data_IF_921104283322
#
_entry.id   IF_921104283322
#
_cell.length_a   1.000
_cell.length_b   1.000
_cell.length_c   1.000
_cell.angle_alpha   90.00
_cell.angle_beta   90.00
_cell.angle_gamma   90.00
#
_symmetry.space_group_name_H-M   'P 1'
#
loop_
_entity.id
_entity.type
_entity.pdbx_description
1 polymer ?
#
# COMPACT_ATOMS: atom_id res chain seq x y z
N UNK A 1 1.22 2.65 -12.89
CA UNK A 1 0.41 2.35 -11.97
C UNK A 1 -0.88 2.97 -12.02
N UNK A 2 -2.08 1.98 -11.77
CA UNK A 2 -3.58 2.33 -11.97
C UNK A 2 -4.29 1.51 -10.85
N UNK A 3 -5.87 2.50 -9.85
CA UNK A 3 -6.20 1.52 -9.24
C UNK A 3 -7.96 1.49 -10.12
N UNK A 4 -8.59 0.67 -9.59
CA UNK A 4 -9.83 0.37 -9.92
C UNK A 4 -10.55 -0.06 -9.43
N UNK A 5 -11.82 0.93 -9.17
CA UNK A 5 -13.03 0.25 -8.51
C UNK A 5 -14.26 0.63 -9.51
N UNK A 6 -15.76 0.14 -8.80
CA UNK A 6 -16.53 0.20 -8.97
C UNK A 6 -17.07 1.54 -8.79
N UNK A 7 -18.53 1.62 -9.50
CA UNK A 7 -19.19 2.86 -8.98
C UNK A 7 -19.34 3.27 -7.49
N UNK A 8 -18.79 4.28 -6.71
CA UNK A 8 -19.24 5.03 -6.12
C UNK A 8 -18.20 5.10 -4.89
N UNK A 9 -16.80 4.25 -5.76
CA UNK A 9 -15.52 3.27 -5.38
C UNK A 9 -15.69 2.23 -4.02
N UNK A 10 -17.16 1.43 -4.34
CA UNK A 10 -17.60 0.50 -3.66
C UNK A 10 -17.16 -0.35 -2.72
N UNK A 11 -15.83 -1.01 -3.97
CA UNK A 11 -14.85 -1.99 -3.47
C UNK A 11 -13.97 -1.51 -2.14
N UNK A 12 -13.73 -0.12 -2.56
CA UNK A 12 -13.02 0.69 -1.23
C UNK A 12 -13.86 0.99 -0.15
N UNK A 13 -15.08 1.72 -0.64
CA UNK A 13 -15.95 2.45 0.95
C UNK A 13 -16.24 1.60 1.13
N UNK A 14 -17.37 0.25 1.00
CA UNK A 14 -18.02 -0.72 1.65
C UNK A 14 -17.33 -2.10 1.74
N UNK A 15 -16.09 -2.58 1.28
CA UNK A 15 -15.93 -3.62 1.62
C UNK A 15 -14.14 -3.46 2.21
N UNK A 16 -13.82 -2.01 1.75
CA UNK A 16 -12.11 -2.55 2.31
C UNK A 16 -10.84 -2.43 1.76
N UNK A 17 -11.62 -2.83 0.35
CA UNK A 17 -10.63 -3.64 -0.06
C UNK A 17 -10.12 -2.48 -1.60
N UNK A 18 -8.92 -2.78 -1.90
CA UNK A 18 -8.01 -1.80 -3.08
C UNK A 18 -7.45 -2.38 -4.02
N UNK A 19 -7.61 -2.15 -5.50
CA UNK A 19 -7.52 -3.34 -6.51
C UNK A 19 -6.53 -2.01 -7.52
N UNK A 20 -5.22 -2.73 -7.60
CA UNK A 20 -3.89 -2.03 -7.96
C UNK A 20 -3.50 -2.58 -8.69
N UNK A 21 -3.44 -2.26 -10.41
CA UNK A 21 -2.61 -2.78 -11.02
C UNK A 21 -1.42 -2.22 -11.52
N UNK A 22 -0.21 -2.73 -11.13
CA UNK A 22 1.24 -1.87 -11.62
C UNK A 22 2.13 -3.11 -12.50
N UNK A 23 2.83 -2.44 -13.26
CA UNK A 23 3.94 -2.52 -13.93
C UNK A 23 5.31 -2.21 -13.85
N UNK A 24 5.91 -2.65 -13.45
CA UNK A 24 7.84 -2.07 -13.31
C UNK A 24 7.78 -0.96 -14.46
N UNK A 25 8.61 -0.07 -13.89
CA UNK A 25 8.59 1.01 -15.50
C UNK A 25 9.94 0.22 -16.34
N UNK A 26 9.82 0.13 -17.51
CA UNK A 26 10.85 -0.29 -18.28
C UNK A 26 11.02 -1.59 -18.18
N UNK A 27 9.35 -2.36 -18.00
CA UNK A 27 9.47 -3.74 -17.94
C UNK A 27 8.57 -3.75 -19.32
N UNK A 28 8.20 -4.94 -20.25
CA UNK A 28 7.74 -5.69 -20.78
C UNK A 28 6.96 -6.30 -20.55
N UNK A 29 7.12 -7.14 -19.02
CA UNK A 29 6.46 -8.05 -18.54
C UNK A 29 4.99 -7.72 -18.23
N UNK A 30 4.56 -9.11 -17.78
CA UNK A 30 2.75 -9.21 -17.66
C UNK A 30 2.49 -7.93 -16.50
N UNK A 31 1.54 -7.42 -16.50
CA UNK A 31 0.80 -6.19 -15.45
C UNK A 31 0.57 -7.18 -13.87
N UNK A 32 0.58 -6.90 -13.17
CA UNK A 32 0.30 -7.35 -11.77
C UNK A 32 -0.89 -6.78 -11.06
N UNK A 33 -1.88 -7.43 -10.89
CA UNK A 33 -3.15 -6.92 -10.30
C UNK A 33 -3.06 -7.94 -8.52
N UNK A 34 -2.55 -6.32 -7.79
CA UNK A 34 -3.02 -6.39 -6.42
C UNK A 34 -3.98 -6.45 -5.52
N UNK A 35 -4.81 -7.61 -5.13
CA UNK A 35 -5.87 -7.09 -3.90
C UNK A 35 -5.71 -6.87 -2.60
N UNK A 36 -5.61 -5.84 -2.03
CA UNK A 36 -5.02 -5.41 -0.84
C UNK A 36 -6.48 -5.16 0.20
N UNK A 37 -7.02 -5.81 1.26
CA UNK A 37 -7.68 -5.36 2.43
C UNK A 37 -6.70 -4.61 3.45
N UNK A 38 -7.12 -3.61 3.49
CA UNK A 38 -6.06 -2.92 4.93
C UNK A 38 -7.13 -2.10 6.13
N UNK A 39 -6.76 -2.74 6.73
CA UNK A 39 -7.53 -1.84 8.39
C UNK A 39 -7.00 -1.76 9.13
N UNK A 40 -7.11 -1.06 10.37
CA UNK A 40 -6.42 -0.48 11.73
C UNK A 40 -6.67 -1.11 13.09
N UNK A 41 -8.21 -2.25 12.33
CA UNK A 41 -8.18 -3.64 13.48
C UNK A 41 -7.35 -4.90 12.77
N UNK A 42 -6.78 -5.38 13.82
CA UNK A 42 -5.72 -6.69 13.14
C UNK A 42 -6.65 -7.48 13.46
N UNK A 43 -7.22 -8.12 13.89
CA UNK A 43 -8.47 -9.19 14.08
C UNK A 43 -8.86 -8.98 12.71
N UNK A 44 -9.79 -8.18 12.44
CA UNK A 44 -10.51 -8.05 11.04
C UNK A 44 -9.47 -7.83 9.36
N UNK A 45 -8.44 -7.54 9.67
CA UNK A 45 -6.91 -7.50 8.68
C UNK A 45 -6.68 -9.07 9.02
N UNK A 46 -6.20 -10.01 9.68
CA UNK A 46 -5.67 -11.16 9.74
C UNK A 46 -6.77 -12.36 9.63
N UNK A 47 -8.18 -12.10 9.72
CA UNK A 47 -9.23 -12.77 9.35
C UNK A 47 -9.46 -12.86 8.29
N UNK A 48 -9.64 -12.11 7.09
CA UNK A 48 -9.04 -11.89 5.59
C UNK A 48 -8.06 -13.30 5.35
N UNK A 49 -8.51 -14.31 4.36
CA UNK A 49 -7.72 -15.62 3.85
C UNK A 49 -7.57 -15.61 2.42
N UNK A 50 -8.21 -14.28 1.93
CA UNK A 50 -8.08 -14.43 0.00
C UNK A 50 -6.64 -14.69 -0.21
N UNK A 51 -6.23 -15.29 -1.19
CA UNK A 51 -4.72 -15.56 -1.97
C UNK A 51 -4.95 -15.81 -3.30
N UNK A 52 -3.47 -15.88 -3.61
CA UNK A 52 -3.47 -15.69 -5.66
C UNK A 52 -2.82 -17.14 -5.70
N UNK A 53 -2.15 -17.56 -6.85
CA UNK A 53 -1.45 -17.98 -7.20
C UNK A 53 0.18 -17.56 -7.07
N UNK A 54 0.47 -16.41 -6.71
CA UNK A 54 1.55 -15.84 -5.92
C UNK A 54 1.84 -15.85 -4.28
N UNK A 55 0.69 -16.71 -3.75
CA UNK A 55 0.51 -16.60 -2.36
C UNK A 55 -0.49 -15.39 -1.94
N UNK A 56 0.06 -15.16 -0.61
CA UNK A 56 -0.69 -14.07 0.48
C UNK A 56 0.24 -13.26 0.93
N UNK A 57 0.05 -11.82 1.31
CA UNK A 57 1.19 -11.50 2.59
C UNK A 57 0.45 -10.79 3.82
N UNK A 58 0.61 -10.94 5.11
CA UNK A 58 -0.23 -10.09 6.07
C UNK A 58 1.14 -8.95 6.12
N UNK A 59 0.85 -7.48 6.13
CA UNK A 59 1.92 -6.66 6.87
C UNK A 59 1.25 -5.77 7.77
N UNK A 60 2.47 -5.75 8.62
CA UNK A 60 2.07 -4.23 9.42
C UNK A 60 2.42 -2.89 9.30
N UNK A 61 2.00 -2.63 8.75
CA UNK A 61 2.44 -0.73 8.12
C UNK A 61 2.43 0.21 9.39
N UNK A 62 3.15 0.89 10.21
CA UNK A 62 3.11 2.35 11.01
C UNK A 62 3.27 3.23 10.44
N UNK A 63 2.07 4.21 10.63
CA UNK A 63 2.38 5.78 9.79
C UNK A 63 2.41 6.71 10.95
N UNK A 64 3.28 7.32 10.61
CA UNK A 64 2.64 8.63 11.46
C UNK A 64 1.70 9.88 11.42
N UNK A 65 1.40 10.23 12.30
CA UNK A 65 -0.09 11.01 12.22
C UNK A 65 0.30 12.48 13.35
N UNK A 66 0.23 13.64 12.77
CA UNK A 66 0.00 14.98 13.55
C UNK A 66 -1.17 14.83 14.86
N UNK A 67 -0.45 15.31 15.95
CA UNK A 67 -1.32 15.54 16.75
C UNK A 67 -1.25 16.74 17.47
N UNK A 68 -1.75 17.58 18.47
CA UNK A 68 -1.62 18.54 19.52
C UNK A 68 -0.56 18.99 19.97
N UNK A 69 0.33 17.46 20.21
CA UNK A 69 1.66 17.30 21.22
C UNK A 69 2.85 16.52 20.61
N UNK A 70 2.33 16.65 19.10
CA UNK A 70 3.49 16.05 18.07
C UNK A 70 2.76 15.44 17.08
N UNK A 71 3.47 13.73 17.26
CA UNK A 71 3.02 12.31 16.44
C UNK A 71 2.81 11.53 16.74
N UNK A 72 1.31 11.07 16.59
CA UNK A 72 1.45 9.69 17.02
C UNK A 72 1.78 8.71 15.93
N UNK A 73 1.93 7.48 16.56
CA UNK A 73 1.96 6.22 14.92
C UNK A 73 1.02 5.07 15.37
N UNK A 74 0.00 5.12 14.18
CA UNK A 74 -0.95 4.55 14.05
C UNK A 74 -0.79 3.13 13.03
N UNK A 75 -1.00 2.17 13.77
CA UNK A 75 -0.77 0.43 12.79
C UNK A 75 -1.71 0.20 11.63
N UNK A 76 -1.39 0.31 10.56
CA UNK A 76 -1.99 -0.19 9.76
C UNK A 76 -2.06 -1.46 9.44
N UNK A 77 -3.03 -2.70 9.19
CA UNK A 77 -2.90 -3.78 9.28
C UNK A 77 -3.55 -4.80 7.75
N UNK A 78 -2.80 -5.57 7.24
CA UNK A 78 -3.03 -5.50 5.59
C UNK A 78 -2.76 -7.10 5.21
N UNK A 79 -3.87 -7.50 4.47
CA UNK A 79 -3.66 -8.70 3.23
C UNK A 79 -3.96 -8.26 2.30
N UNK A 80 -2.96 -8.68 1.51
CA UNK A 80 -2.56 -8.41 0.18
C UNK A 80 -2.62 -9.65 -0.60
N UNK A 81 -2.45 -9.99 -1.98
CA UNK A 81 -2.29 -10.95 -2.63
C UNK A 81 -2.17 -10.40 -4.11
N UNK A 82 -1.14 -10.68 -5.06
CA UNK A 82 -0.56 -10.29 -6.38
C UNK A 82 -0.88 -11.52 -7.49
N UNK A 83 -1.37 -11.37 -8.49
CA UNK A 83 -1.89 -12.09 -9.64
C UNK A 83 -1.36 -11.63 -10.78
N UNK A 84 -0.43 -11.72 -11.70
CA UNK A 84 0.08 -11.96 -12.87
C UNK A 84 -0.45 -12.24 -13.62
N UNK A 85 -0.87 -10.85 -15.41
CA UNK A 85 -2.20 -11.02 -15.75
C UNK A 85 -1.78 -10.12 -17.03
N UNK A 86 -2.01 -10.56 -18.25
CA UNK A 86 -1.62 -9.49 -19.37
C UNK A 86 -3.51 -9.05 -20.04
N UNK A 87 -4.49 -8.85 -19.53
CA UNK A 87 -5.48 -8.72 -19.34
C UNK A 87 -5.69 -7.32 -18.39
N UNK A 88 -6.08 -6.24 -18.37
CA UNK A 88 -6.98 -5.11 -17.47
C UNK A 88 -8.09 -6.18 -17.23
N UNK A 89 -9.09 -6.44 -16.32
CA UNK A 89 -10.29 -7.07 -16.22
C UNK A 89 -11.21 -5.64 -16.35
N UNK A 90 -12.33 -5.94 -16.75
CA UNK A 90 -13.04 -5.12 -17.07
C UNK A 90 -14.17 -5.02 -16.30
N UNK A 91 -14.99 -6.26 -15.68
CA UNK A 91 -15.95 -6.20 -14.54
C UNK A 91 -14.57 -6.59 -12.51
N UNK A 92 -15.40 -6.18 -11.97
CA UNK A 92 -15.02 -6.59 -10.45
C UNK A 92 -14.95 -8.35 -10.38
N UNK A 93 -15.92 -9.31 -10.92
CA UNK A 93 -15.88 -10.00 -10.86
C UNK A 93 -14.83 -11.15 -11.88
N UNK A 94 -14.42 -10.70 -13.00
CA UNK A 94 -13.04 -10.83 -13.70
C UNK A 94 -12.21 -10.82 -12.65
N UNK A 95 -11.88 -9.42 -11.94
CA UNK A 95 -10.38 -8.91 -11.54
C UNK A 95 -10.33 -10.13 -10.21
N UNK A 96 -11.43 -10.64 -9.34
CA UNK A 96 -11.75 -11.12 -8.20
C UNK A 96 -11.56 -12.41 -8.48
N UNK A 97 -11.43 -13.05 -9.65
CA UNK A 97 -11.75 -14.67 -10.23
C UNK A 97 -10.08 -14.87 -9.97
N UNK A 98 -9.25 -14.33 -10.23
CA UNK A 98 -7.74 -14.43 -9.62
C UNK A 98 -7.71 -14.58 -8.23
N UNK A 99 -8.43 -14.94 -7.23
CA UNK A 99 -8.32 -15.00 -5.65
C UNK A 99 -9.35 -16.07 -5.22
N UNK A 100 -8.50 -17.11 -4.22
CA UNK A 100 -9.46 -17.76 -3.84
C UNK A 100 -9.62 -17.04 -2.58
N UNK A 101 -10.82 -18.16 -1.95
CA UNK A 101 -11.13 -17.70 -0.27
C UNK A 101 -11.85 -16.35 -0.47
N UNK A 102 -12.03 -15.71 -1.07
CA UNK A 102 -13.08 -14.36 -0.52
C UNK A 102 -14.23 -14.44 -0.48
N UNK A 103 -14.76 -13.69 0.79
CA UNK A 103 -16.04 -13.74 1.12
C UNK A 103 -16.65 -12.91 0.58
N UNK A 104 -17.48 -13.66 -0.91
CA UNK A 104 -18.60 -12.82 -1.57
C UNK A 104 -19.02 -12.30 -1.53
N UNK A 105 -20.05 -12.51 0.12
CA UNK A 105 -20.95 -11.78 0.76
C UNK A 105 -20.59 -10.15 1.42
N UNK A 106 -19.60 -10.25 1.68
CA UNK A 106 -18.78 -8.94 1.66
C UNK A 106 -18.25 -8.05 0.24
N UNK A 107 -18.85 -8.47 -0.23
CA UNK A 107 -18.00 -7.54 -1.89
C UNK A 107 -19.25 -7.28 -2.89
N UNK A 108 -19.25 -6.08 -3.47
CA UNK A 108 -20.02 -5.43 -4.53
C UNK A 108 -20.43 -6.64 -5.56
N UNK A 109 -21.58 -5.98 -6.33
CA UNK A 109 -21.82 -7.14 -7.38
C UNK A 109 -20.68 -7.64 -8.47
N UNK A 110 -20.59 -8.81 -8.68
CA UNK A 110 -19.25 -9.19 -9.56
C UNK A 110 -19.39 -8.73 -11.13
N UNK A 111 -20.61 -8.33 -11.27
CA UNK A 111 -21.32 -7.79 -12.73
C UNK A 111 -21.03 -6.86 -13.02
N UNK A 112 -20.36 -5.86 -12.05
CA UNK A 112 -20.19 -4.41 -11.81
C UNK A 112 -18.60 -3.92 -12.22
N UNK A 113 -18.72 -3.14 -13.39
CA UNK A 113 -17.53 -2.79 -14.47
C UNK A 113 -16.84 -1.94 -12.96
N UNK A 114 -15.31 -2.17 -13.66
CA UNK A 114 -14.21 -1.57 -12.77
C UNK A 114 -13.83 -0.34 -14.12
N UNK A 115 -13.89 0.92 -13.10
CA UNK A 115 -13.21 2.37 -14.10
C UNK A 115 -12.04 2.48 -13.18
N UNK A 116 -11.29 3.51 -13.71
CA UNK A 116 -9.95 4.08 -12.89
C UNK A 116 -10.28 5.03 -12.36
N UNK A 117 -9.79 4.53 -11.13
CA UNK A 117 -10.33 5.81 -9.83
C UNK A 117 -9.95 7.19 -10.61
N UNK A 118 -10.86 8.27 -10.21
CA UNK A 118 -10.57 9.53 -10.77
C UNK A 118 -10.00 9.67 -12.01
N UNK A 119 -9.17 8.71 -12.76
CA UNK A 119 -9.19 8.77 -14.26
C UNK A 119 -7.73 8.90 -14.22
N UNK A 120 -7.23 8.63 -12.82
CA UNK A 120 -5.40 8.90 -12.76
C UNK A 120 -4.77 7.63 -12.97
N UNK A 121 -3.76 7.70 -13.31
CA UNK A 121 -2.57 6.99 -13.78
C UNK A 121 -1.38 7.55 -12.86
N UNK A 122 -1.03 7.02 -12.21
CA UNK A 122 0.39 7.26 -11.85
C UNK A 122 1.80 6.46 -12.29
N UNK A 123 2.60 7.45 -13.03
CA UNK A 123 4.01 7.17 -12.85
C UNK A 123 5.07 7.26 -11.73
N UNK A 124 5.68 5.72 -11.21
CA UNK A 124 6.13 5.37 -9.84
C UNK A 124 7.27 4.90 -10.24
N UNK A 125 8.45 5.98 -9.61
CA UNK A 125 9.52 5.70 -9.41
C UNK A 125 9.90 5.06 -7.93
N UNK A 126 10.64 4.25 -8.31
CA UNK A 126 11.46 3.15 -6.37
C UNK A 126 12.77 3.48 -6.76
N UNK A 127 12.95 4.26 -5.66
CA UNK A 127 14.70 4.77 -4.97
C UNK A 127 14.97 3.95 -3.73
N UNK A 128 15.82 2.73 -4.32
CA UNK A 128 15.90 1.59 -2.92
C UNK A 128 17.33 1.47 -2.91
N UNK A 129 18.16 0.37 -2.47
CA UNK A 129 18.91 0.12 -1.68
C UNK A 129 19.70 1.45 -0.82
N UNK A 130 18.94 2.08 -0.03
CA UNK A 130 18.89 2.46 1.37
C UNK A 130 19.15 1.93 2.09
N UNK A 131 20.02 1.79 3.68
CA UNK A 131 19.82 0.71 4.67
C UNK A 131 19.93 1.29 6.22
N UNK A 132 18.86 1.38 6.68
CA UNK A 132 18.77 1.73 8.26
C UNK A 132 18.90 0.77 9.39
N UNK A 133 20.30 0.59 10.15
CA UNK A 133 20.85 -0.39 10.97
C UNK A 133 19.93 0.18 12.05
N UNK A 134 18.94 -0.72 12.38
CA UNK A 134 18.33 -0.70 13.52
C UNK A 134 19.04 -1.68 14.48
N UNK A 135 19.79 -2.46 14.20
CA UNK A 135 20.41 -3.36 15.43
C UNK A 135 21.21 -4.11 14.76
N UNK A 136 22.93 -4.82 15.28
CA UNK A 136 23.50 -5.50 15.11
C UNK A 136 23.05 -6.63 14.11
N UNK A 137 22.02 -6.77 14.18
CA UNK A 137 21.32 -8.07 13.18
C UNK A 137 20.19 -7.68 12.50
N UNK A 138 19.61 -6.29 12.66
CA UNK A 138 18.40 -6.16 11.84
C UNK A 138 18.61 -4.78 10.66
N UNK A 139 18.62 -5.16 9.74
CA UNK A 139 18.59 -3.69 8.89
C UNK A 139 17.15 -3.59 8.09
N UNK A 140 16.87 -2.02 8.07
CA UNK A 140 15.58 -2.09 7.35
C UNK A 140 15.79 -1.42 5.92
N UNK A 141 15.40 -2.35 4.99
CA UNK A 141 15.65 -1.58 3.61
C UNK A 141 14.60 -0.17 3.53
N UNK A 142 15.48 0.90 2.96
CA UNK A 142 14.51 2.29 2.69
C UNK A 142 14.45 2.51 1.54
N UNK A 143 13.16 3.15 1.34
CA UNK A 143 12.96 3.33 -0.29
C UNK A 143 11.76 4.35 -0.06
N UNK A 144 12.54 5.53 -1.40
CA UNK A 144 11.89 6.72 -1.37
C UNK A 144 11.02 6.18 -2.57
N UNK A 145 10.08 6.66 -2.69
CA UNK A 145 8.98 6.19 -3.92
C UNK A 145 8.09 7.42 -3.95
N UNK A 146 8.29 7.73 -5.54
CA UNK A 146 7.52 8.71 -6.01
C UNK A 146 6.29 9.22 -7.26
N UNK A 147 5.79 9.58 -6.79
CA UNK A 147 4.54 9.05 -7.91
C UNK A 147 4.18 10.69 -9.10
N UNK A 148 4.11 10.51 -10.31
CA UNK A 148 4.03 11.70 -11.12
C UNK A 148 2.58 11.30 -12.03
N UNK A 149 2.12 12.30 -12.51
CA UNK A 149 1.29 12.01 -13.51
C UNK A 149 2.02 11.12 -15.09
N UNK A 150 1.07 9.87 -15.34
CA UNK A 150 1.26 9.04 -16.62
C UNK A 150 1.52 10.30 -17.73
N UNK A 151 2.09 10.60 -18.59
CA UNK A 151 2.31 11.38 -19.86
C UNK A 151 2.07 12.93 -19.51
N UNK A 152 1.88 12.94 -18.02
CA UNK A 152 2.41 14.65 -17.56
C UNK A 152 3.86 14.82 -17.25
N UNK A 153 4.62 15.94 -17.12
CA UNK A 153 5.78 16.18 -16.71
C UNK A 153 6.30 15.16 -15.25
N UNK A 154 7.08 14.31 -15.81
CA UNK A 154 7.63 13.49 -14.95
C UNK A 154 8.66 14.48 -13.86
N UNK A 155 8.85 15.82 -13.35
CA UNK A 155 9.13 16.40 -12.49
C UNK A 155 8.31 17.03 -11.46
N UNK A 156 6.74 17.23 -11.89
CA UNK A 156 5.99 17.15 -11.10
C UNK A 156 5.11 15.91 -10.20
N UNK A 157 5.90 16.84 -8.88
CA UNK A 157 5.23 15.23 -7.96
C UNK A 157 4.13 15.50 -7.64
N UNK A 158 3.29 14.40 -7.71
CA UNK A 158 2.01 14.17 -7.07
C UNK A 158 2.17 13.66 -5.67
N UNK A 159 2.71 12.68 -5.35
CA UNK A 159 2.91 12.54 -4.12
C UNK A 159 4.08 11.32 -4.23
N UNK A 160 4.66 11.97 -2.42
CA UNK A 160 5.87 11.05 -2.04
C UNK A 160 6.24 10.42 -1.19
N UNK A 161 6.49 9.61 -0.90
CA UNK A 161 6.82 8.39 0.93
C UNK A 161 7.70 7.66 0.34
N UNK A 162 8.57 8.03 1.87
CA UNK A 162 9.48 7.31 2.79
C UNK A 162 8.76 5.61 3.06
N UNK A 163 9.61 4.93 2.80
CA UNK A 163 9.38 3.86 3.66
C UNK A 163 10.76 2.79 4.08
N UNK A 164 10.20 2.33 5.56
CA UNK A 164 11.32 1.58 5.68
C UNK A 164 10.91 0.24 6.40
N UNK A 165 11.11 -1.19 5.77
CA UNK A 165 10.86 -2.17 6.04
C UNK A 165 11.84 -3.16 6.64
N UNK A 166 11.43 -4.28 7.56
CA UNK A 166 12.21 -5.27 8.14
C UNK A 166 11.42 -6.37 8.21
N UNK A 167 11.68 -7.49 8.34
CA UNK A 167 11.44 -8.61 8.57
C UNK A 167 11.44 -8.88 9.91
N UNK A 168 10.52 -9.42 10.62
CA UNK A 168 10.30 -9.40 12.48
C UNK A 168 10.00 -10.91 13.00
N UNK A 169 11.68 -11.40 13.04
CA UNK A 169 11.86 -12.95 13.22
C UNK A 169 11.77 -12.87 14.55
N UNK A 170 11.56 -14.05 15.21
CA UNK A 170 11.12 -14.49 16.58
C UNK A 170 12.14 -13.76 17.17
N UNK A 171 13.63 -13.72 16.59
CA UNK A 171 14.90 -13.46 17.25
C UNK A 171 14.82 -12.20 17.56
N UNK A 172 14.24 -11.19 16.35
CA UNK A 172 14.20 -9.47 15.83
C UNK A 172 13.66 -9.35 17.25
N UNK A 173 12.78 -9.97 17.44
CA UNK A 173 11.79 -9.14 18.88
C UNK A 173 12.41 -9.01 19.88
N UNK A 174 13.07 -7.69 19.50
CA UNK A 174 13.72 -7.37 21.18
C UNK A 174 13.29 -6.10 21.24
N UNK A 175 13.27 -5.97 22.58
CA UNK A 175 12.71 -4.43 23.17
C UNK A 175 14.25 -3.04 22.45
N UNK A 176 15.11 -3.80 22.31
CA UNK A 176 16.09 -2.66 21.57
C UNK A 176 15.74 -2.69 20.47
N UNK A 177 15.64 -3.60 19.05
CA UNK A 177 14.88 -3.23 17.82
C UNK A 177 14.09 -2.12 17.89
N UNK A 178 12.74 -2.93 18.84
CA UNK A 178 11.86 -1.96 18.67
C UNK A 178 11.50 -0.22 19.01
N UNK A 179 12.33 -0.12 19.98
CA UNK A 179 13.19 1.34 20.67
C UNK A 179 13.93 2.33 19.59
N UNK A 180 14.50 1.41 19.38
CA UNK A 180 15.78 1.90 17.74
C UNK A 180 14.70 2.43 16.79
N UNK A 181 14.25 1.14 16.18
CA UNK A 181 12.84 1.79 15.32
C UNK A 181 12.21 2.89 15.79
N UNK A 182 11.64 2.87 17.07
CA UNK A 182 10.69 4.05 17.34
C UNK A 182 11.42 5.56 17.37
N UNK A 183 12.61 5.42 17.94
CA UNK A 183 13.66 6.14 18.25
C UNK A 183 13.79 7.08 16.43
N UNK A 184 14.72 6.03 15.59
CA UNK A 184 14.87 6.71 14.45
C UNK A 184 13.61 7.24 13.53
N UNK A 185 12.14 6.40 13.41
CA UNK A 185 11.10 6.88 12.69
C UNK A 185 10.90 8.55 14.18
N UNK A 186 10.50 8.50 14.78
CA UNK A 186 10.73 9.37 15.56
C UNK A 186 11.40 10.92 15.57
N UNK A 187 12.57 10.87 15.27
CA UNK A 187 13.75 11.67 14.75
C UNK A 187 13.42 12.16 13.74
N UNK A 188 13.36 11.07 12.38
CA UNK A 188 12.46 11.20 11.23
C UNK A 188 11.50 12.40 11.25
N UNK A 189 10.22 12.13 11.57
CA UNK A 189 9.31 12.48 11.76
C UNK A 189 8.97 13.90 12.16
N UNK A 190 10.10 14.27 12.96
CA UNK A 190 9.82 15.75 13.80
C UNK A 190 10.81 16.60 12.95
N UNK A 191 11.58 16.25 12.05
CA UNK A 191 12.03 17.03 10.60
C UNK A 191 10.95 17.77 10.18
N UNK A 192 10.16 18.93 10.05
CA UNK A 192 9.16 18.79 9.14
C UNK A 192 9.55 19.30 7.34
N UNK A 193 10.88 19.82 7.04
CA UNK A 193 11.27 20.08 5.94
C UNK A 193 11.94 18.93 4.59
N UNK A 194 11.83 17.74 5.22
CA UNK A 194 12.02 16.59 4.44
C UNK A 194 10.52 15.85 4.18
N UNK A 195 9.88 15.53 5.10
CA UNK A 195 8.56 14.84 5.11
C UNK A 195 7.36 16.13 5.78
N UNK A 196 6.28 15.79 4.84
CA UNK A 196 4.73 16.45 5.65
C UNK A 196 3.78 14.85 6.08
N UNK A 197 4.35 14.73 7.76
CA UNK A 197 3.81 13.76 8.41
C UNK A 197 2.28 13.50 8.54
N UNK A 198 1.28 14.65 8.05
CA UNK A 198 0.06 14.86 7.71
C UNK A 198 -0.39 14.52 6.47
N UNK A 199 0.54 13.97 5.31
CA UNK A 199 0.30 14.88 4.20
C UNK A 199 -0.87 12.93 3.93
N UNK A 200 -1.30 12.86 2.92
CA UNK A 200 -2.45 11.93 1.84
C UNK A 200 -1.94 11.05 2.08
N UNK A 201 -1.87 9.72 2.06
CA UNK A 201 -1.51 8.80 1.83
C UNK A 201 -1.69 8.17 0.26
N UNK A 202 -0.55 7.51 -0.61
CA UNK A 202 -0.89 7.12 -1.62
C UNK A 202 -2.92 6.51 -2.37
N UNK A 203 -3.63 5.81 -0.89
CA UNK A 203 -4.34 5.27 -1.47
C UNK A 203 -5.73 6.53 -0.91
N UNK A 204 -5.43 7.29 -0.27
CA UNK A 204 -6.21 8.50 0.32
C UNK A 204 -6.00 9.72 -0.72
N UNK A 205 -4.52 9.93 -1.53
CA UNK A 205 -4.80 10.57 -2.59
C UNK A 205 -5.14 10.02 -3.56
N UNK A 206 -5.53 8.91 -4.44
CA UNK A 206 -6.03 8.20 -5.40
C UNK A 206 -7.58 8.70 -5.08
N UNK A 207 -7.91 7.82 -3.51
CA UNK A 207 -9.64 7.51 -3.20
C UNK A 207 -10.27 8.52 -2.72
N UNK A 208 -9.81 9.75 -2.02
CA UNK A 208 -10.01 10.58 -1.34
C UNK A 208 -10.44 12.20 -2.40
N UNK A 209 -11.48 12.88 -2.43
CA UNK A 209 -12.05 14.05 -3.31
C UNK A 209 -10.79 14.97 -2.90
N UNK A 210 -10.35 16.25 -3.76
CA UNK A 210 -9.91 17.33 -3.32
C UNK A 210 -10.62 18.30 -2.62
#
# INVERSE_FOLDING_TARGET
MRFYDTDEHSLYRQAGFILRHRRPLRSDGKWNVTLKFRNSDWVRASAQAFVSDGGAKFEEDVKARPTENGFQFVPLFSRSADAATNRLPTTLGEALSRYTDLREHELPDASADLKLVRGFEAREEVFEGMELRVSGRVEAECALIIWSRSGGDPEETVAAEFSARYELKRESRSSNVATRTWSAFTALCANPDWAEPGGKTKTSFVYDEA
#
